data_IF_973966041326
#
_entry.id   IF_973966041326
#
_cell.length_a   1.000
_cell.length_b   1.000
_cell.length_c   1.000
_cell.angle_alpha   90.00
_cell.angle_beta   90.00
_cell.angle_gamma   90.00
#
_symmetry.space_group_name_H-M   'P 1'
#
loop_
_entity.id
_entity.type
_entity.pdbx_description
1 polymer ?
#
# COMPACT_ATOMS: atom_id res chain seq x y z
N UNK A 1 -1.96 -17.71 -20.98
CA UNK A 1 -0.92 -18.40 -21.52
C UNK A 1 -0.93 -19.84 -21.76
N UNK A 2 -0.35 -20.99 -23.01
CA UNK A 2 -0.85 -21.89 -22.72
C UNK A 2 1.02 -22.55 -21.80
N UNK A 3 1.02 -23.56 -21.22
CA UNK A 3 1.83 -24.18 -21.22
C UNK A 3 3.03 -24.48 -21.81
N UNK A 4 3.08 -24.42 -23.06
CA UNK A 4 4.54 -25.00 -23.94
C UNK A 4 4.60 -23.68 -24.29
N UNK A 5 4.34 -22.54 -24.31
CA UNK A 5 4.88 -21.23 -24.76
C UNK A 5 5.61 -20.56 -23.63
N UNK A 6 5.50 -20.86 -22.31
CA UNK A 6 6.00 -20.78 -21.18
C UNK A 6 7.54 -21.46 -21.07
N UNK A 7 7.51 -22.94 -21.33
CA UNK A 7 8.49 -23.64 -21.34
C UNK A 7 9.20 -23.21 -22.24
N UNK A 8 8.81 -22.82 -23.66
CA UNK A 8 9.75 -22.05 -24.62
C UNK A 8 10.48 -21.28 -24.41
N UNK A 9 9.92 -20.06 -23.82
CA UNK A 9 10.38 -19.09 -23.61
C UNK A 9 11.54 -19.14 -22.34
N UNK A 10 11.59 -20.23 -21.69
CA UNK A 10 12.71 -20.78 -20.24
C UNK A 10 13.60 -21.20 -21.11
N UNK A 11 13.37 -22.23 -22.37
CA UNK A 11 14.23 -22.75 -22.78
C UNK A 11 15.22 -21.77 -23.72
N UNK A 12 14.44 -20.43 -24.39
CA UNK A 12 15.65 -19.91 -25.05
C UNK A 12 15.81 -18.86 -24.31
N UNK A 13 15.94 -18.15 -23.13
CA UNK A 13 16.38 -18.01 -22.19
C UNK A 13 17.48 -18.21 -21.68
N UNK A 14 17.60 -19.67 -21.17
CA UNK A 14 18.80 -20.87 -21.04
C UNK A 14 19.82 -20.87 -22.08
N UNK A 15 19.24 -20.55 -23.54
CA UNK A 15 20.25 -20.47 -24.06
C UNK A 15 20.84 -19.44 -24.65
N UNK A 16 20.37 -18.51 -24.10
CA UNK A 16 21.22 -17.04 -24.46
C UNK A 16 21.44 -16.40 -23.57
N UNK A 17 23.38 -16.53 -22.81
CA UNK A 17 23.82 -15.72 -22.45
C UNK A 17 24.02 -14.36 -21.66
N UNK A 18 22.83 -13.74 -22.29
CA UNK A 18 22.08 -12.61 -21.78
C UNK A 18 21.15 -12.49 -20.43
N UNK A 19 21.64 -11.67 -19.35
CA UNK A 19 21.29 -11.41 -18.50
C UNK A 19 19.98 -11.17 -18.39
N UNK A 20 19.14 -12.22 -18.79
CA UNK A 20 17.83 -12.22 -18.46
C UNK A 20 16.80 -12.32 -17.33
N UNK A 21 16.25 -11.88 -16.64
CA UNK A 21 15.76 -11.80 -15.45
C UNK A 21 13.86 -12.32 -15.75
N UNK A 22 13.36 -13.32 -15.26
CA UNK A 22 12.20 -13.51 -15.68
C UNK A 22 11.46 -13.30 -13.90
N UNK A 23 10.70 -12.99 -14.10
CA UNK A 23 9.46 -12.82 -13.00
C UNK A 23 7.78 -13.51 -13.69
N UNK A 24 7.26 -14.65 -12.57
CA UNK A 24 6.41 -15.41 -12.91
C UNK A 24 5.34 -14.94 -11.48
N UNK A 25 4.44 -14.14 -11.79
CA UNK A 25 3.78 -13.41 -10.73
C UNK A 25 2.03 -13.78 -10.67
N UNK A 26 1.39 -14.69 -9.79
CA UNK A 26 0.53 -15.04 -9.91
C UNK A 26 -0.24 -15.14 -8.07
N UNK A 27 -1.52 -15.48 -8.21
CA UNK A 27 -1.60 -16.17 -6.62
C UNK A 27 -0.79 -17.53 -6.11
N UNK A 28 -0.20 -17.58 -4.80
CA UNK A 28 0.35 -19.02 -4.98
C UNK A 28 -0.20 -20.32 -5.09
N UNK A 29 -1.24 -20.30 -4.92
CA UNK A 29 -2.25 -20.97 -5.89
C UNK A 29 -2.28 -21.86 -7.00
N UNK A 30 -2.21 -21.02 -7.96
CA UNK A 30 -2.13 -20.93 -9.63
C UNK A 30 -0.57 -21.34 -10.10
N UNK A 31 0.93 -20.54 -8.94
CA UNK A 31 1.44 -20.47 -9.35
C UNK A 31 2.13 -22.32 -8.89
N UNK A 32 1.80 -22.73 -8.15
CA UNK A 32 2.06 -24.38 -7.29
C UNK A 32 1.36 -25.04 -8.34
N UNK A 33 0.03 -24.83 -9.11
CA UNK A 33 -0.40 -25.51 -9.99
C UNK A 33 0.78 -25.07 -11.66
N UNK A 34 0.69 -24.41 -11.65
CA UNK A 34 1.19 -24.12 -13.00
C UNK A 34 2.85 -24.82 -12.76
N UNK A 35 3.50 -24.96 -11.87
CA UNK A 35 5.12 -25.22 -11.57
C UNK A 35 4.93 -26.34 -10.95
N UNK A 36 3.92 -27.02 -10.82
CA UNK A 36 3.45 -28.84 -10.35
C UNK A 36 3.04 -29.87 -11.27
N UNK A 37 2.48 -28.89 -12.71
CA UNK A 37 2.55 -29.62 -13.92
C UNK A 37 3.86 -29.62 -14.95
N UNK A 38 5.31 -29.40 -14.21
CA UNK A 38 6.08 -29.24 -14.96
C UNK A 38 7.60 -29.27 -14.15
N UNK A 39 8.31 -30.19 -14.08
CA UNK A 39 9.28 -30.11 -13.27
C UNK A 39 10.60 -29.01 -13.81
N UNK A 40 10.44 -28.61 -15.19
CA UNK A 40 11.68 -27.92 -15.34
C UNK A 40 11.18 -26.95 -15.08
N UNK A 41 9.87 -26.54 -15.51
CA UNK A 41 9.76 -25.04 -14.82
C UNK A 41 10.19 -24.97 -13.38
N UNK A 42 9.85 -25.76 -12.15
CA UNK A 42 10.07 -25.50 -11.27
C UNK A 42 11.64 -25.53 -10.86
N UNK A 43 12.36 -26.26 -11.58
CA UNK A 43 14.02 -26.10 -11.96
C UNK A 43 14.45 -24.83 -12.34
N UNK A 44 14.10 -24.08 -13.35
CA UNK A 44 14.15 -22.94 -13.93
C UNK A 44 13.69 -21.80 -12.42
N UNK A 45 12.20 -22.29 -12.14
CA UNK A 45 11.95 -21.01 -10.94
C UNK A 45 12.49 -21.16 -9.50
N UNK A 46 13.51 -21.04 -9.32
CA UNK A 46 14.30 -21.74 -7.80
C UNK A 46 14.13 -20.54 -7.09
N UNK A 47 14.23 -19.30 -7.16
CA UNK A 47 13.44 -18.59 -6.16
C UNK A 47 12.23 -18.39 -6.16
N UNK A 48 11.51 -18.06 -4.82
CA UNK A 48 10.49 -17.49 -4.87
C UNK A 48 10.34 -16.44 -3.76
N UNK A 49 9.37 -15.15 -4.11
CA UNK A 49 9.20 -14.02 -3.18
C UNK A 49 7.53 -14.49 -2.76
N UNK A 50 7.45 -14.14 -1.84
CA UNK A 50 6.15 -14.71 -1.18
C UNK A 50 5.57 -12.96 -0.63
N UNK A 51 4.62 -12.63 -1.54
CA UNK A 51 4.27 -10.72 -1.30
C UNK A 51 2.93 -11.28 0.02
N UNK A 52 3.17 -10.72 1.04
CA UNK A 52 1.94 -11.18 2.25
C UNK A 52 1.20 -9.90 2.06
N UNK A 53 -0.14 -9.94 2.66
CA UNK A 53 -0.75 -9.04 2.97
C UNK A 53 -0.39 -8.08 4.04
N UNK A 54 0.05 -6.68 4.45
CA UNK A 54 0.37 -6.18 4.91
C UNK A 54 -0.84 -6.01 6.48
N UNK A 55 -0.58 -5.86 7.68
CA UNK A 55 -1.41 -5.83 9.10
C UNK A 55 -1.95 -4.24 8.98
N UNK A 56 -2.82 -4.14 9.92
CA UNK A 56 -3.98 -3.03 9.76
C UNK A 56 -2.78 -2.05 9.97
N UNK A 57 -2.23 -2.56 11.31
CA UNK A 57 -0.99 -1.43 12.13
C UNK A 57 -0.11 -1.22 10.94
N UNK A 58 0.46 -2.32 10.18
CA UNK A 58 1.37 -1.94 8.76
C UNK A 58 0.99 -0.71 8.04
N UNK A 59 -0.53 -0.94 7.48
CA UNK A 59 -0.52 -0.19 6.77
C UNK A 59 -0.84 1.54 7.42
N UNK A 60 -1.33 1.49 8.55
CA UNK A 60 -1.43 2.97 9.28
C UNK A 60 -0.13 3.19 9.23
N UNK A 61 0.88 2.67 10.05
CA UNK A 61 2.31 3.04 10.01
C UNK A 61 2.99 3.55 9.00
N UNK A 62 2.43 2.95 7.71
CA UNK A 62 2.91 3.47 6.23
C UNK A 62 2.25 4.78 6.11
N UNK A 63 1.09 5.04 6.45
CA UNK A 63 0.01 6.27 6.22
C UNK A 63 0.45 7.92 6.87
N UNK A 64 0.89 7.31 8.45
CA UNK A 64 2.16 8.35 9.04
C UNK A 64 2.89 8.26 8.49
N UNK A 65 3.85 7.70 8.22
CA UNK A 65 5.44 7.81 7.43
C UNK A 65 4.71 8.51 6.17
N UNK A 66 3.93 8.57 5.04
CA UNK A 66 3.57 9.01 4.08
C UNK A 66 3.00 10.47 4.46
N UNK A 67 1.94 10.78 5.50
CA UNK A 67 1.56 12.20 5.64
C UNK A 67 2.94 13.14 6.30
N UNK A 68 3.74 12.41 7.12
CA UNK A 68 4.94 13.20 7.65
C UNK A 68 5.38 13.55 6.49
N UNK A 69 6.09 12.77 5.31
CA UNK A 69 6.79 13.49 4.04
C UNK A 69 6.57 14.18 3.47
N UNK A 70 4.91 14.51 3.27
CA UNK A 70 4.20 15.45 3.44
C UNK A 70 4.30 16.96 3.84
N UNK A 71 4.95 16.65 5.12
CA UNK A 71 4.44 17.37 6.14
C UNK A 71 3.17 17.82 6.67
N UNK A 72 2.78 16.87 7.28
CA UNK A 72 1.24 16.37 8.02
C UNK A 72 1.33 15.66 9.03
N UNK A 73 0.85 15.73 10.20
CA UNK A 73 0.96 15.23 11.41
C UNK A 73 -0.24 14.51 11.53
N UNK A 74 -0.32 13.10 11.80
CA UNK A 74 -2.27 12.62 12.44
C UNK A 74 -1.77 12.89 13.96
N UNK A 75 -2.99 13.49 14.41
CA UNK A 75 -2.89 13.69 15.52
C UNK A 75 -3.21 12.53 16.57
N UNK A 76 -2.42 12.45 17.85
CA UNK A 76 -2.33 11.04 19.04
C UNK A 76 -4.29 11.20 19.16
N UNK A 77 -4.19 10.08 19.53
CA UNK A 77 -6.13 9.84 20.09
C UNK A 77 -7.06 9.45 19.21
N UNK A 78 -8.04 10.50 18.85
CA UNK A 78 -8.89 10.60 18.18
C UNK A 78 -8.90 10.32 16.52
N UNK A 79 -8.04 11.12 16.56
CA UNK A 79 -7.61 11.22 14.77
C UNK A 79 -6.63 10.09 14.27
N UNK A 80 -5.97 9.09 15.02
CA UNK A 80 -5.92 8.07 15.05
C UNK A 80 -6.34 6.61 15.03
N UNK A 81 -7.47 6.80 16.24
CA UNK A 81 -8.33 5.88 16.12
C UNK A 81 -9.37 6.12 14.67
N UNK A 82 -9.40 7.53 14.05
CA UNK A 82 -10.15 7.71 12.68
C UNK A 82 -9.89 6.72 11.62
N UNK A 83 -8.10 7.31 11.68
CA UNK A 83 -7.43 6.87 10.43
C UNK A 83 -7.14 5.00 10.45
N UNK A 84 -7.22 4.31 11.77
CA UNK A 84 -7.41 3.03 12.13
C UNK A 84 -8.66 2.41 11.45
N UNK A 85 -10.00 3.26 12.24
CA UNK A 85 -11.25 2.69 11.70
C UNK A 85 -11.38 2.63 9.75
N UNK A 86 -10.76 3.82 9.04
CA UNK A 86 -10.93 3.67 7.88
C UNK A 86 -10.06 2.91 7.12
N UNK A 87 -9.09 2.32 7.44
CA UNK A 87 -8.18 1.54 7.15
C UNK A 87 -8.68 -0.14 7.45
N UNK A 88 -9.75 -0.38 8.57
CA UNK A 88 -10.18 -1.55 8.77
C UNK A 88 -11.19 -1.71 7.74
N UNK A 89 -12.38 -0.43 7.99
CA UNK A 89 -13.54 -0.45 6.76
C UNK A 89 -12.86 -0.65 5.53
N UNK A 90 -11.33 -0.25 5.11
CA UNK A 90 -11.16 -0.20 3.48
C UNK A 90 -10.81 -2.20 3.35
N UNK A 91 -10.45 -2.75 4.53
CA UNK A 91 -9.85 -4.37 4.54
C UNK A 91 -11.44 -5.21 4.72
N UNK A 92 -12.42 -4.51 4.76
CA UNK A 92 -13.45 -5.67 4.87
C UNK A 92 -13.97 -6.34 3.79
N UNK A 93 -14.58 -7.55 4.06
CA UNK A 93 -15.05 -8.10 2.72
C UNK A 93 -14.40 -8.82 1.75
N UNK A 94 -12.75 -8.99 2.19
CA UNK A 94 -11.40 -10.42 2.27
C UNK A 94 -10.72 -9.52 0.78
N UNK A 95 -10.97 -7.69 1.19
CA UNK A 95 -9.82 -7.07 0.22
C UNK A 95 -8.84 -6.82 0.54
N UNK A 96 -7.63 -6.90 0.06
CA UNK A 96 -6.23 -6.76 0.13
C UNK A 96 -5.80 -4.94 -0.14
N UNK A 97 -6.19 -4.32 1.05
CA UNK A 97 -5.41 -3.19 1.13
C UNK A 97 -4.50 -2.92 0.67
N UNK A 98 -4.06 -2.33 -0.61
CA UNK A 98 -2.80 -2.26 -0.72
C UNK A 98 -1.75 -0.29 -0.50
N UNK A 99 -0.47 -0.13 -0.01
CA UNK A 99 -0.10 1.08 0.03
C UNK A 99 -0.54 2.21 -0.67
N UNK A 100 -1.58 2.38 -1.86
CA UNK A 100 -1.63 2.87 -2.74
C UNK A 100 -3.23 3.09 -2.15
N UNK A 101 -4.11 2.81 -1.91
CA UNK A 101 -5.39 3.49 -1.00
C UNK A 101 -5.10 3.66 0.20
N UNK A 102 -3.98 3.61 1.21
CA UNK A 102 -3.53 4.04 2.06
C UNK A 102 -3.24 5.48 1.79
N UNK A 103 -2.71 5.99 1.08
CA UNK A 103 -2.12 7.28 0.56
C UNK A 103 -3.48 7.98 -0.44
N UNK A 104 -4.51 7.15 -0.93
CA UNK A 104 -5.75 7.93 -1.04
C UNK A 104 -6.21 8.50 0.30
N UNK A 105 -6.02 7.77 1.53
CA UNK A 105 -7.24 8.06 2.17
C UNK A 105 -6.30 9.30 3.34
N UNK A 106 -4.70 9.35 3.03
CA UNK A 106 -4.13 10.47 3.80
C UNK A 106 -4.04 11.71 2.59
N UNK A 107 -4.44 11.03 1.61
CA UNK A 107 -4.50 12.65 0.62
C UNK A 107 -5.89 12.98 0.78
N UNK A 108 -6.77 12.36 0.98
CA UNK A 108 -8.09 12.90 1.47
C UNK A 108 -8.39 13.75 2.27
N UNK A 109 -7.54 12.96 3.41
CA UNK A 109 -7.78 13.97 4.92
C UNK A 109 -7.10 15.27 4.52
N UNK A 110 -5.95 15.43 3.98
CA UNK A 110 -4.86 16.59 3.59
C UNK A 110 -5.85 17.57 2.65
N UNK A 111 -6.67 16.86 1.97
CA UNK A 111 -7.65 17.63 1.12
C UNK A 111 -8.72 18.19 2.08
N UNK A 112 -9.27 17.47 3.03
CA UNK A 112 -10.37 18.19 3.46
C UNK A 112 -9.82 18.98 4.69
N UNK A 113 -8.76 18.96 5.12
CA UNK A 113 -8.11 19.85 5.81
C UNK A 113 -7.83 20.97 5.52
N UNK A 114 -7.43 21.06 4.21
CA UNK A 114 -7.44 22.07 3.36
C UNK A 114 -8.41 23.40 2.81
N UNK A 115 -9.76 22.40 3.30
CA UNK A 115 -11.07 22.71 2.29
C UNK A 115 -11.65 23.36 4.40
N UNK A 116 -11.08 22.73 4.87
CA UNK A 116 -11.40 22.97 6.62
C UNK A 116 -10.84 24.52 6.69
N UNK A 117 -9.50 24.35 6.29
CA UNK A 117 -8.67 25.95 6.46
C UNK A 117 -9.20 26.91 6.42
N UNK A 118 -9.88 26.73 4.62
CA UNK A 118 -10.13 27.92 4.27
C UNK A 118 -11.62 28.47 5.38
N UNK A 119 -12.48 27.79 5.21
CA UNK A 119 -13.49 28.03 6.06
C UNK A 119 -13.08 28.60 7.97
N UNK A 120 -11.88 28.19 8.27
CA UNK A 120 -11.25 28.72 9.35
C UNK A 120 -10.75 30.24 9.57
N UNK A 121 -10.31 30.74 8.25
CA UNK A 121 -9.83 32.05 8.09
C UNK A 121 -11.22 32.75 8.66
N UNK A 122 -12.60 32.62 7.79
CA UNK A 122 -13.60 33.59 8.47
C UNK A 122 -13.83 33.15 10.29
N UNK A 123 -13.09 31.96 10.77
CA UNK A 123 -13.62 32.33 12.72
C UNK A 123 -12.31 32.12 13.47
N UNK A 124 -11.58 33.17 13.55
CA UNK A 124 -10.42 33.33 15.02
C UNK A 124 -10.85 31.92 15.85
N UNK A 125 -10.41 30.79 15.72
CA UNK A 125 -10.44 29.93 16.69
C UNK A 125 -8.99 29.49 16.77
N UNK A 126 -8.45 30.28 18.06
CA UNK A 126 -6.77 29.67 18.48
C UNK A 126 -6.64 28.37 18.72
N UNK A 127 -6.74 27.56 17.66
CA UNK A 127 -6.04 25.77 18.13
C UNK A 127 -4.63 25.85 17.54
N UNK A 128 -3.77 25.20 17.85
CA UNK A 128 -2.58 24.73 17.13
C UNK A 128 -2.76 24.16 16.25
N UNK A 129 -2.53 24.88 14.64
CA UNK A 129 -2.94 24.00 13.39
C UNK A 129 -1.91 23.30 13.10
N UNK A 130 -0.15 23.35 13.84
CA UNK A 130 1.34 22.40 13.98
C UNK A 130 1.35 22.15 14.93
N UNK A 131 2.06 21.07 15.23
CA UNK A 131 2.42 20.16 16.17
C UNK A 131 3.49 20.71 16.79
N UNK A 132 4.69 20.10 17.38
CA UNK A 132 5.82 20.83 18.34
C UNK A 132 6.87 20.72 17.01
N UNK A 133 6.84 20.27 15.79
CA UNK A 133 7.46 19.85 15.13
C UNK A 133 7.61 20.89 13.85
N UNK A 134 6.39 21.66 13.84
CA UNK A 134 5.79 22.68 12.45
C UNK A 134 5.09 22.00 11.41
N UNK A 135 4.46 20.36 11.39
CA UNK A 135 3.94 19.68 10.80
C UNK A 135 2.66 19.96 10.97
N UNK A 136 1.85 20.10 10.08
CA UNK A 136 0.52 20.49 9.94
C UNK A 136 -0.61 19.34 10.69
N UNK A 137 -1.44 19.65 12.11
CA UNK A 137 -1.80 18.48 12.11
C UNK A 137 -3.19 18.06 11.61
N UNK A 138 -3.84 16.92 10.85
CA UNK A 138 -4.12 15.68 10.48
C UNK A 138 -5.47 15.50 12.03
N UNK A 139 -6.71 15.59 11.90
CA UNK A 139 -7.33 15.66 13.17
C UNK A 139 -8.92 14.83 12.52
N UNK A 140 -9.44 14.42 13.65
CA UNK A 140 -10.39 13.29 13.28
C UNK A 140 -11.47 13.49 11.96
N UNK A 141 -11.92 14.60 12.22
CA UNK A 141 -12.62 15.60 11.19
C UNK A 141 -11.87 15.32 9.61
N UNK A 142 -10.96 15.11 10.01
CA UNK A 142 -9.85 15.49 8.33
C UNK A 142 -10.32 13.92 7.87
N UNK A 143 -10.63 12.01 8.78
CA UNK A 143 -10.61 11.48 8.15
C UNK A 143 -12.30 10.83 7.95
N UNK A 144 -13.35 11.74 8.15
CA UNK A 144 -14.49 11.76 8.17
C UNK A 144 -15.48 12.01 6.89
#
# INVERSE_FOLDING_TARGET
MSNNSLIKITQCINQEERGILLFLVDTRKEIKHLLGRQRTLTDFFNIRIDIIAMSEDSLVDYGMKYANNLGYSIEEGFANLAFHKRVREAQAGNHIMTVAEVKEIVDEAIDNNGKNFFSKFARRVTGKLEDDNGMIMLREKDFN
#
